data_IF_636458156646
#
_entry.id   IF_636458156646
#
_cell.length_a   1.000
_cell.length_b   1.000
_cell.length_c   1.000
_cell.angle_alpha   90.00
_cell.angle_beta   90.00
_cell.angle_gamma   90.00
#
_symmetry.space_group_name_H-M   'P 1'
#
loop_
_entity.id
_entity.type
_entity.pdbx_description
1 polymer ?
#
# COMPACT_ATOMS: atom_id res chain seq x y z
N UNK A 1 41.37 -11.29 11.94
CA UNK A 1 40.35 -10.34 11.75
C UNK A 1 39.63 -10.75 10.86
N UNK A 2 37.41 -11.21 11.17
CA UNK A 2 37.15 -12.00 10.66
C UNK A 2 36.06 -11.01 10.37
N UNK A 3 35.59 -9.59 9.43
CA UNK A 3 34.29 -8.58 8.97
C UNK A 3 33.19 -9.72 9.17
N UNK A 4 32.22 -9.84 10.42
CA UNK A 4 31.30 -9.96 10.40
C UNK A 4 30.13 -9.21 9.78
N UNK A 5 29.92 -8.84 8.70
CA UNK A 5 28.89 -8.03 8.20
C UNK A 5 27.14 -8.60 8.43
N UNK A 6 26.98 -7.92 10.02
CA UNK A 6 25.98 -8.36 10.20
C UNK A 6 24.74 -7.87 9.31
N UNK A 7 24.40 -8.80 8.25
CA UNK A 7 23.25 -9.06 7.78
C UNK A 7 22.23 -9.09 8.81
N UNK A 8 21.33 -7.98 8.80
CA UNK A 8 20.15 -8.05 9.46
C UNK A 8 19.30 -8.77 8.70
N UNK A 9 19.30 -10.47 9.06
CA UNK A 9 18.58 -10.93 8.67
C UNK A 9 17.41 -10.98 9.15
N UNK A 10 16.31 -10.10 8.67
CA UNK A 10 14.67 -10.24 9.04
C UNK A 10 14.26 -11.65 9.15
N UNK A 11 13.69 -12.20 10.11
CA UNK A 11 13.06 -13.49 10.07
C UNK A 11 11.78 -13.30 9.11
N UNK A 12 11.87 -14.64 8.43
CA UNK A 12 11.07 -15.34 7.34
C UNK A 12 9.88 -14.91 7.28
N UNK A 13 9.22 -15.03 8.65
CA UNK A 13 7.74 -15.07 9.40
C UNK A 13 7.25 -13.36 9.61
N UNK A 14 8.12 -12.60 9.77
CA UNK A 14 8.02 -11.45 9.74
C UNK A 14 8.24 -10.77 8.39
N UNK A 15 8.72 -11.21 7.33
CA UNK A 15 8.26 -10.14 5.88
C UNK A 15 6.83 -11.14 5.18
N UNK A 16 6.40 -12.17 5.55
CA UNK A 16 5.24 -12.60 5.28
C UNK A 16 4.26 -11.89 5.94
N UNK A 17 4.34 -11.79 7.07
CA UNK A 17 2.95 -10.96 7.81
C UNK A 17 3.22 -9.48 7.65
N UNK A 18 4.44 -8.60 6.92
CA UNK A 18 4.62 -7.48 6.77
C UNK A 18 4.10 -7.43 5.12
N UNK A 19 4.40 -7.85 4.59
CA UNK A 19 3.92 -7.91 2.90
C UNK A 19 2.92 -8.50 2.67
N UNK A 20 1.57 -9.32 2.98
CA UNK A 20 0.56 -9.27 3.30
C UNK A 20 -0.53 -8.66 3.96
N UNK A 21 0.18 -8.03 5.57
CA UNK A 21 -0.96 -7.14 6.07
C UNK A 21 -0.52 -5.61 5.83
N UNK A 22 0.80 -5.11 5.60
CA UNK A 22 0.98 -4.20 5.44
C UNK A 22 0.41 -3.12 4.12
N UNK A 23 0.63 -4.15 2.69
CA UNK A 23 -0.17 -3.64 2.15
C UNK A 23 -1.55 -3.30 1.31
N UNK A 24 -2.32 -4.44 2.15
CA UNK A 24 -3.52 -4.12 2.62
C UNK A 24 -4.29 -3.04 3.59
N UNK A 25 -3.49 -2.39 4.45
CA UNK A 25 -2.97 -1.82 5.54
C UNK A 25 -2.92 -0.65 5.03
N UNK A 26 -2.05 -0.24 4.32
CA UNK A 26 -2.12 1.02 3.44
C UNK A 26 -2.59 1.40 2.77
N UNK A 27 -3.81 0.39 1.97
CA UNK A 27 -4.54 0.26 0.90
C UNK A 27 -5.71 1.20 1.35
N UNK A 28 -6.25 0.66 2.70
CA UNK A 28 -7.36 0.93 3.38
C UNK A 28 -6.60 2.13 4.05
N UNK A 29 -5.68 2.86 4.45
CA UNK A 29 -5.09 3.71 5.46
C UNK A 29 -5.29 5.11 4.00
N UNK A 30 -5.00 5.15 2.74
CA UNK A 30 -5.41 5.60 1.61
C UNK A 30 -6.31 5.72 2.02
N UNK A 31 -7.40 5.19 1.34
CA UNK A 31 -8.50 5.60 1.48
C UNK A 31 -9.27 6.10 2.06
N UNK A 32 -8.93 5.63 3.88
CA UNK A 32 -9.28 6.12 4.72
C UNK A 32 -8.97 8.01 4.98
N UNK A 33 -8.07 8.26 4.38
CA UNK A 33 -7.35 9.70 3.97
C UNK A 33 -8.02 10.49 3.32
N UNK A 34 -7.87 9.28 1.93
CA UNK A 34 -8.64 10.47 0.79
C UNK A 34 -10.07 11.22 1.30
N UNK A 35 -10.66 10.33 1.74
CA UNK A 35 -12.48 10.41 2.30
C UNK A 35 -12.21 11.72 3.53
N UNK A 36 -11.47 11.54 4.27
CA UNK A 36 -11.53 12.27 5.33
C UNK A 36 -10.89 13.88 4.70
N UNK A 37 -10.02 13.70 4.12
CA UNK A 37 -9.16 15.12 3.20
C UNK A 37 -10.56 15.69 2.69
N UNK A 38 -11.15 15.15 1.46
CA UNK A 38 -12.44 15.24 0.59
C UNK A 38 -13.41 16.05 1.54
N UNK A 39 -13.71 15.13 2.73
CA UNK A 39 -15.05 15.87 3.97
C UNK A 39 -14.18 17.10 4.29
N UNK A 40 -13.13 17.61 4.82
CA UNK A 40 -11.96 18.36 5.04
C UNK A 40 -12.69 19.50 4.12
N UNK A 41 -12.08 19.10 2.67
CA UNK A 41 -12.34 20.31 1.77
C UNK A 41 -13.03 20.32 1.56
N UNK A 42 -14.83 20.16 1.29
CA UNK A 42 -15.72 20.09 1.37
C UNK A 42 -16.26 21.54 2.42
N UNK A 43 -16.22 21.16 3.20
CA UNK A 43 -16.30 21.75 4.57
C UNK A 43 -16.11 23.01 4.74
N UNK A 44 -14.53 23.20 4.44
CA UNK A 44 -13.64 24.60 4.70
C UNK A 44 -14.07 25.45 3.03
N UNK A 45 -14.59 24.58 1.93
CA UNK A 45 -14.37 24.97 0.60
C UNK A 45 -13.24 25.96 0.13
N UNK A 46 -11.95 25.00 0.65
CA UNK A 46 -10.74 25.29 0.29
C UNK A 46 -10.67 24.31 -0.67
N UNK A 47 -10.10 24.95 -1.90
CA UNK A 47 -9.23 23.87 -3.06
C UNK A 47 -8.33 23.15 -2.67
N UNK A 48 -7.28 23.33 -1.80
CA UNK A 48 -6.19 22.72 -2.04
C UNK A 48 -6.36 21.71 -1.26
N UNK A 49 -7.59 21.36 -0.33
CA UNK A 49 -7.82 19.79 0.39
C UNK A 49 -8.68 19.13 -0.49
N UNK A 50 -9.00 19.78 -1.27
CA UNK A 50 -10.05 18.57 -2.36
C UNK A 50 -8.68 18.09 -3.57
N UNK A 51 -7.59 19.15 -3.69
CA UNK A 51 -6.85 18.40 -4.63
C UNK A 51 -5.88 17.05 -4.07
N UNK A 52 -5.33 17.67 -2.75
CA UNK A 52 -5.31 16.54 -2.16
C UNK A 52 -5.93 15.58 -1.49
N UNK A 53 -6.84 15.04 -1.48
CA UNK A 53 -7.95 14.19 -1.24
C UNK A 53 -8.29 13.82 -3.00
N UNK A 54 -7.88 14.44 -4.14
CA UNK A 54 -8.28 14.02 -5.13
C UNK A 54 -6.91 13.05 -5.93
N UNK A 55 -5.43 13.25 -5.26
CA UNK A 55 -3.93 12.81 -5.50
C UNK A 55 -4.14 11.62 -4.58
N UNK A 56 -5.29 11.24 -3.57
CA UNK A 56 -4.50 10.05 -2.54
C UNK A 56 -5.94 9.14 -3.49
N UNK A 57 -6.97 9.51 -3.97
CA UNK A 57 -7.32 8.32 -4.78
C UNK A 57 -6.77 8.20 -5.88
N UNK A 58 -5.94 9.08 -6.50
CA UNK A 58 -5.08 8.09 -7.21
C UNK A 58 -4.07 7.74 -7.44
N UNK A 59 -3.21 7.65 -5.76
CA UNK A 59 -2.37 6.85 -5.24
C UNK A 59 -3.28 5.25 -4.73
N UNK A 60 -4.15 5.07 -4.10
CA UNK A 60 -5.05 4.49 -3.84
C UNK A 60 -5.32 3.58 -5.02
N UNK A 61 -5.48 4.11 -6.35
CA UNK A 61 -5.60 3.25 -7.44
C UNK A 61 -4.64 2.76 -7.95
N UNK A 62 -3.52 3.15 -8.15
CA UNK A 62 -2.25 2.38 -8.53
C UNK A 62 -1.67 1.50 -7.68
N UNK A 63 -1.98 1.54 -6.21
CA UNK A 63 -1.66 0.57 -4.83
C UNK A 63 -2.74 -0.66 -5.16
N UNK A 64 -4.16 -0.29 -5.40
CA UNK A 64 -5.04 -1.45 -5.94
C UNK A 64 -4.65 -2.24 -6.96
N UNK A 65 -4.08 -1.40 -7.99
CA UNK A 65 -3.57 -2.12 -9.39
C UNK A 65 -2.70 -2.68 -9.03
N UNK A 66 -1.57 -2.41 -8.54
CA UNK A 66 -0.46 -3.46 -7.94
C UNK A 66 -0.87 -4.49 -7.50
N UNK A 67 -1.57 -4.24 -6.56
CA UNK A 67 -2.22 -5.19 -5.96
C UNK A 67 -3.28 -6.69 -6.60
N UNK A 68 -3.68 -6.10 -7.56
CA UNK A 68 -4.25 -7.09 -8.46
C UNK A 68 -3.60 -7.60 -8.97
N UNK A 69 -2.19 -7.43 -9.87
CA UNK A 69 -1.57 -7.78 -10.66
C UNK A 69 -0.93 -8.71 -10.11
N UNK A 70 0.17 -8.12 -8.69
CA UNK A 70 0.61 -9.37 -7.99
C UNK A 70 -0.43 -10.59 -7.58
N UNK A 71 -1.18 -10.65 -7.70
CA UNK A 71 -2.52 -11.81 -7.44
C UNK A 71 -2.75 -12.42 -8.50
N UNK A 72 -2.81 -11.55 -9.73
CA UNK A 72 -3.03 -12.58 -10.91
C UNK A 72 -1.75 -13.19 -11.24
N UNK A 73 -0.61 -12.78 -10.77
CA UNK A 73 0.46 -13.28 -11.20
C UNK A 73 1.05 -14.69 -10.77
N UNK A 74 0.88 -15.03 -8.79
CA UNK A 74 0.68 -15.92 -7.82
C UNK A 74 -0.12 -16.99 -8.82
N UNK A 75 -1.42 -16.87 -9.35
CA UNK A 75 -2.20 -17.61 -9.81
C UNK A 75 -1.97 -18.47 -11.16
N UNK A 76 -1.26 -17.87 -12.11
CA UNK A 76 -0.62 -18.13 -13.33
C UNK A 76 0.40 -19.16 -12.74
N UNK A 77 1.07 -19.09 -11.97
CA UNK A 77 2.36 -20.18 -11.33
C UNK A 77 2.19 -21.27 -10.50
N UNK A 78 0.15 -21.20 -10.04
CA UNK A 78 0.18 -22.40 -9.30
C UNK A 78 -0.83 -23.01 -10.27
N UNK A 79 -1.17 -23.00 -11.79
CA UNK A 79 -1.97 -23.73 -12.66
C UNK A 79 -0.82 -24.77 -13.67
N UNK A 80 0.66 -24.47 -13.15
CA UNK A 80 1.77 -25.46 -14.19
C UNK A 80 1.84 -26.13 -12.95
N UNK A 81 1.58 -26.55 -11.67
CA UNK A 81 2.07 -27.66 -10.87
C UNK A 81 0.57 -28.86 -10.87
#
# INVERSE_FOLDING_TARGET
MKNVTSSIVFPQWRRRLLEEHLLMTLILLELFLSIVFILIGYLKGEIYFRGVGVGLIIAWVTSFIAYLFKRLNNKTMNNEK
#
